data_IF_311312972593
#
_entry.id   IF_311312972593
#
_cell.length_a   1.000
_cell.length_b   1.000
_cell.length_c   1.000
_cell.angle_alpha   90.00
_cell.angle_beta   90.00
_cell.angle_gamma   90.00
#
_symmetry.space_group_name_H-M   'P 1'
#
loop_
_entity.id
_entity.type
_entity.pdbx_description
1 polymer ?
#
# COMPACT_ATOMS: atom_id res chain seq x y z
N UNK A 1 -21.11 4.27 -16.83
CA UNK A 1 -20.01 4.99 -16.37
C UNK A 1 -18.74 3.93 -16.00
N UNK A 2 -17.51 4.01 -16.72
CA UNK A 2 -16.07 3.21 -16.04
C UNK A 2 -15.78 4.02 -15.20
N UNK A 3 -14.95 3.04 -14.40
CA UNK A 3 -14.13 3.48 -13.77
C UNK A 3 -13.02 4.13 -13.78
N UNK A 4 -12.65 4.68 -12.95
CA UNK A 4 -11.26 6.20 -13.01
C UNK A 4 -10.13 5.57 -12.90
N UNK A 5 -9.14 5.46 -13.24
CA UNK A 5 -7.61 4.82 -13.06
C UNK A 5 -7.79 5.59 -11.77
N UNK A 6 -6.98 5.17 -10.77
CA UNK A 6 -6.18 5.50 -9.80
C UNK A 6 -4.82 5.18 -9.67
N UNK A 7 -4.11 5.89 -8.80
CA UNK A 7 -2.86 5.97 -7.89
C UNK A 7 -2.57 5.93 -6.86
N UNK A 8 -2.29 5.32 -5.89
CA UNK A 8 -1.96 6.11 -4.53
C UNK A 8 -0.46 5.43 -3.84
N UNK A 9 0.39 6.72 -3.21
CA UNK A 9 1.36 6.63 -3.07
C UNK A 9 1.11 6.50 -1.75
N UNK A 10 1.72 5.45 -1.15
CA UNK A 10 1.05 5.22 0.58
C UNK A 10 3.00 5.25 1.37
N UNK A 11 3.22 6.31 2.42
CA UNK A 11 4.55 6.15 2.88
C UNK A 11 4.25 5.61 4.64
N UNK A 12 5.21 4.95 4.54
CA UNK A 12 5.63 5.05 6.06
C UNK A 12 7.06 5.79 6.40
N UNK A 13 6.87 6.33 7.77
CA UNK A 13 7.83 7.35 7.89
C UNK A 13 8.31 6.93 9.50
N UNK A 14 9.30 7.69 9.90
CA UNK A 14 9.98 7.67 11.42
C UNK A 14 11.09 8.60 11.27
N UNK A 15 11.03 10.15 11.55
CA UNK A 15 11.82 10.91 11.55
C UNK A 15 12.84 11.01 9.79
N UNK A 16 13.92 10.61 9.26
CA UNK A 16 14.19 10.66 8.22
C UNK A 16 14.40 9.44 7.31
N UNK A 17 13.65 8.12 8.09
CA UNK A 17 13.91 7.04 8.07
C UNK A 17 12.27 6.69 7.24
N UNK A 18 12.04 5.89 6.10
CA UNK A 18 10.69 5.89 5.82
C UNK A 18 10.82 4.67 4.31
N UNK A 19 9.63 4.35 4.03
CA UNK A 19 9.43 3.22 2.51
C UNK A 19 8.49 3.35 2.36
N UNK A 20 7.99 3.01 1.19
CA UNK A 20 6.71 3.65 0.37
C UNK A 20 6.18 2.37 -0.15
N UNK A 21 4.85 2.12 -0.56
CA UNK A 21 4.07 1.43 -1.40
C UNK A 21 3.15 2.21 -2.86
N UNK A 22 3.13 1.82 -3.72
CA UNK A 22 2.22 2.44 -4.48
C UNK A 22 1.35 0.93 -4.66
N UNK A 23 0.09 1.81 -4.41
CA UNK A 23 -0.93 0.68 -4.96
C UNK A 23 -2.18 1.46 -6.20
N UNK A 24 -2.82 0.90 -6.94
CA UNK A 24 -3.92 0.95 -8.08
C UNK A 24 -3.71 1.12 -9.56
N UNK A 25 -4.28 1.35 -10.39
CA UNK A 25 -4.12 0.72 -11.78
C UNK A 25 -3.42 2.39 -12.60
N UNK A 26 -2.35 1.78 -12.77
CA UNK A 26 -2.02 3.32 -13.88
C UNK A 26 -2.98 4.09 -15.04
N UNK A 27 -2.55 5.31 -14.91
CA UNK A 27 -3.82 5.89 -16.32
C UNK A 27 -3.11 5.44 -17.64
N UNK A 28 -1.77 4.92 -17.27
CA UNK A 28 -1.73 4.39 -19.20
C UNK A 28 -1.32 2.52 -19.33
N UNK A 29 -1.85 2.15 -18.00
CA UNK A 29 -1.61 0.39 -17.84
C UNK A 29 -2.48 0.43 -19.09
N UNK A 30 -1.80 -0.49 -19.68
CA UNK A 30 -2.39 -1.54 -20.68
C UNK A 30 -3.08 -2.67 -20.73
N UNK A 31 -2.20 -3.40 -19.80
CA UNK A 31 -2.29 -5.07 -19.23
C UNK A 31 -2.45 -5.18 -18.19
N UNK A 32 -2.96 -6.34 -17.63
CA UNK A 32 -3.16 -6.45 -15.98
C UNK A 32 -1.70 -6.74 -15.15
N UNK A 33 -0.55 -7.21 -15.85
CA UNK A 33 0.50 -6.57 -15.57
C UNK A 33 1.21 -5.26 -15.34
N UNK A 34 0.98 -3.95 -15.73
CA UNK A 34 0.59 -2.79 -15.32
C UNK A 34 -0.20 -2.48 -14.23
N UNK A 35 -1.25 -3.80 -13.71
CA UNK A 35 -2.28 -3.29 -12.99
C UNK A 35 -1.14 -3.53 -11.31
N UNK A 36 -1.59 -2.68 -10.22
CA UNK A 36 -1.39 -3.02 -8.94
C UNK A 36 -0.74 -3.88 -7.79
N UNK A 37 -0.16 -4.68 -9.03
CA UNK A 37 0.69 -5.88 -7.99
C UNK A 37 1.93 -5.61 -8.19
N UNK A 38 2.47 -5.17 -9.36
CA UNK A 38 3.73 -4.27 -9.24
C UNK A 38 4.08 -3.19 -8.33
N UNK A 39 3.86 -3.20 -7.09
CA UNK A 39 4.80 -2.41 -6.13
C UNK A 39 5.94 -2.74 -5.84
N UNK A 40 6.48 -1.64 -7.05
CA UNK A 40 7.98 -1.01 -6.62
C UNK A 40 8.16 -1.03 -4.68
N UNK A 41 8.63 -2.38 -4.62
CA UNK A 41 9.32 -1.97 -3.16
C UNK A 41 10.58 -2.04 -3.65
N UNK A 42 11.39 -0.63 -3.19
CA UNK A 42 12.63 -0.61 -3.87
C UNK A 42 14.11 -1.20 -3.37
N UNK A 43 13.58 -2.16 -2.66
CA UNK A 43 14.28 -2.95 -1.54
C UNK A 43 14.41 -2.30 -0.73
N UNK A 44 14.57 -2.91 0.55
CA UNK A 44 15.17 -2.03 1.71
C UNK A 44 16.38 -2.55 1.77
N UNK A 45 17.18 -1.30 1.00
CA UNK A 45 18.69 -1.75 1.04
C UNK A 45 19.44 -1.72 2.61
N UNK A 46 19.05 -0.46 3.51
CA UNK A 46 19.07 -0.78 4.65
C UNK A 46 18.89 -1.68 5.45
N UNK A 47 17.84 -2.81 5.08
CA UNK A 47 17.67 -4.37 6.02
C UNK A 47 19.17 -5.18 5.65
N UNK A 48 19.07 -5.48 4.10
CA UNK A 48 20.53 -5.65 3.74
C UNK A 48 21.70 -5.29 3.95
N UNK A 49 22.11 -4.14 4.56
CA UNK A 49 22.91 -3.67 4.86
C UNK A 49 22.64 -3.36 6.59
N UNK A 50 22.18 -4.28 7.19
CA UNK A 50 21.89 -4.16 8.78
C UNK A 50 21.56 -3.05 9.28
N UNK A 51 21.58 -2.12 8.76
CA UNK A 51 21.03 -0.64 9.22
C UNK A 51 19.65 -0.18 9.58
N UNK A 52 19.08 0.76 10.58
CA UNK A 52 17.54 0.94 10.72
C UNK A 52 17.05 0.94 9.11
N UNK A 53 15.90 0.34 9.01
CA UNK A 53 14.98 -0.05 8.72
C UNK A 53 13.45 0.36 8.85
N UNK A 54 12.70 0.46 7.59
CA UNK A 54 11.19 0.54 7.90
C UNK A 54 10.89 -0.41 6.17
N UNK A 55 10.19 -1.59 6.40
CA UNK A 55 9.93 -1.98 5.17
C UNK A 55 8.07 -2.22 4.83
N UNK A 56 7.72 -1.22 4.05
CA UNK A 56 6.63 -1.39 3.32
C UNK A 56 6.30 -2.03 2.62
N UNK A 57 4.90 -3.57 2.64
CA UNK A 57 4.83 -4.29 1.32
C UNK A 57 3.28 -4.34 1.60
N UNK A 58 2.91 -4.62 -0.22
CA UNK A 58 1.52 -5.22 -0.32
C UNK A 58 2.02 -6.55 -0.83
N UNK A 59 1.55 -7.91 0.08
CA UNK A 59 1.64 -9.01 -0.30
C UNK A 59 1.30 -9.80 -1.75
N UNK A 60 1.67 -10.45 -2.24
CA UNK A 60 1.01 -10.68 -3.48
C UNK A 60 -0.21 -11.55 -3.30
N UNK A 61 -1.71 -11.48 -3.85
CA UNK A 61 -2.31 -12.70 -3.16
C UNK A 61 -1.67 -14.06 -3.33
N UNK A 62 -1.89 -15.07 -2.49
CA UNK A 62 -1.00 -15.97 -3.31
C UNK A 62 -2.03 -16.95 -4.14
N UNK A 63 -1.92 -16.65 -5.96
CA UNK A 63 -2.91 -17.33 -6.66
C UNK A 63 -2.73 -18.60 -6.96
N UNK A 64 -3.90 -18.85 -6.62
CA UNK A 64 -4.91 -20.73 -6.67
C UNK A 64 -4.03 -21.24 -7.94
N UNK A 65 -3.57 -22.03 -8.38
CA UNK A 65 -3.39 -22.65 -10.06
C UNK A 65 -4.42 -22.64 -10.50
N UNK A 66 -5.77 -22.75 -10.01
CA UNK A 66 -7.06 -22.65 -11.14
C UNK A 66 -7.72 -21.09 -11.31
N UNK A 67 -6.71 -20.16 -10.83
CA UNK A 67 -6.30 -18.62 -11.57
C UNK A 67 -5.52 -18.31 -12.00
N UNK A 68 -4.51 -19.02 -12.30
CA UNK A 68 -3.37 -18.48 -13.43
C UNK A 68 -3.69 -18.10 -14.42
N UNK A 69 -5.01 -18.61 -15.10
CA UNK A 69 -5.39 -18.39 -16.63
C UNK A 69 -6.17 -16.44 -16.56
N UNK A 70 -6.76 -16.32 -15.55
CA UNK A 70 -7.64 -14.88 -15.15
C UNK A 70 -6.36 -14.02 -14.67
N UNK A 71 -4.77 -14.33 -14.98
CA UNK A 71 -3.99 -13.56 -14.84
C UNK A 71 -3.95 -12.20 -16.07
N UNK A 72 -4.55 -12.36 -17.06
CA UNK A 72 -4.52 -11.41 -18.26
C UNK A 72 -5.37 -10.04 -18.38
N UNK A 73 -6.67 -10.43 -17.22
CA UNK A 73 -7.80 -10.05 -17.35
C UNK A 73 -8.53 -9.70 -16.30
N UNK A 74 -7.49 -9.00 -15.00
CA UNK A 74 -8.35 -8.46 -13.69
C UNK A 74 -9.06 -6.93 -14.12
N UNK A 75 -9.90 -6.59 -15.21
CA UNK A 75 -9.97 -5.07 -15.06
C UNK A 75 -11.55 -5.46 -14.86
N UNK A 76 -11.88 -5.91 -13.67
CA UNK A 76 -12.68 -5.44 -12.99
C UNK A 76 -12.78 -4.76 -11.87
N UNK A 77 -12.52 -3.73 -12.20
CA UNK A 77 -12.15 -2.59 -10.81
C UNK A 77 -13.45 -2.93 -10.10
N UNK A 78 -13.57 -3.81 -9.13
CA UNK A 78 -14.80 -3.71 -8.05
C UNK A 78 -14.40 -2.25 -7.67
N UNK A 79 -15.68 -2.44 -7.21
CA UNK A 79 -16.51 -0.73 -6.59
C UNK A 79 -15.06 -0.70 -5.22
N UNK A 80 -15.37 -1.52 -4.84
CA UNK A 80 -14.42 -1.86 -3.71
C UNK A 80 -13.04 -2.75 -3.93
N UNK A 81 -11.68 -1.88 -3.96
CA UNK A 81 -10.55 -2.60 -3.94
C UNK A 81 -9.99 -3.15 -2.69
N UNK A 82 -9.51 -3.67 -2.18
CA UNK A 82 -8.98 -3.94 -1.11
C UNK A 82 -7.46 -4.64 -0.97
N UNK A 83 -6.42 -4.06 -0.46
CA UNK A 83 -4.68 -4.31 0.07
C UNK A 83 -4.63 -4.66 1.40
N UNK A 84 -3.77 -6.16 1.64
CA UNK A 84 -3.34 -6.22 2.52
C UNK A 84 -1.56 -5.37 2.98
N UNK A 85 -1.83 -4.10 3.68
CA UNK A 85 -0.49 -3.85 3.84
C UNK A 85 0.24 -4.21 5.41
N UNK A 86 1.47 -4.76 4.69
CA UNK A 86 2.31 -5.12 5.92
C UNK A 86 3.82 -4.35 6.04
N UNK A 87 3.87 -4.12 7.15
CA UNK A 87 4.84 -2.88 7.72
C UNK A 87 5.68 -3.69 9.04
N UNK A 88 7.12 -4.07 8.40
CA UNK A 88 7.99 -4.56 9.58
C UNK A 88 9.11 -3.54 9.54
N UNK A 89 9.83 -3.46 10.75
CA UNK A 89 11.11 -2.09 11.29
C UNK A 89 11.63 -3.23 11.49
N UNK A 90 13.30 -2.74 11.65
CA UNK A 90 14.14 -2.80 12.77
C UNK A 90 14.60 -1.60 14.08
N UNK A 91 13.40 -0.76 14.34
CA UNK A 91 12.98 0.19 15.67
C UNK A 91 12.68 -0.46 16.46
N UNK A 92 12.71 -0.24 17.52
CA UNK A 92 12.48 -0.59 18.55
C UNK A 92 10.87 -0.24 18.95
N UNK A 93 10.49 -1.92 19.30
CA UNK A 93 8.58 -1.41 19.79
C UNK A 93 8.65 -0.47 20.48
N UNK A 94 7.08 0.43 20.15
CA UNK A 94 6.71 1.27 20.64
C UNK A 94 6.84 2.93 20.09
N UNK A 95 8.06 3.09 19.03
CA UNK A 95 9.10 3.91 18.30
C UNK A 95 7.66 4.77 17.56
N UNK A 96 6.92 5.57 17.61
CA UNK A 96 6.09 6.19 16.52
C UNK A 96 6.13 6.24 14.71
N UNK A 97 5.49 5.09 14.51
CA UNK A 97 5.71 5.54 12.85
C UNK A 97 4.68 6.33 12.29
N UNK A 98 4.37 7.35 11.18
CA UNK A 98 3.78 7.76 10.46
C UNK A 98 3.25 7.36 9.24
N UNK A 99 1.89 6.97 8.99
CA UNK A 99 1.42 6.13 7.41
C UNK A 99 0.49 7.47 7.24
N UNK A 100 0.74 7.69 5.56
CA UNK A 100 0.66 8.96 5.29
C UNK A 100 -0.20 8.74 3.46
N UNK A 101 -0.75 9.16 3.29
CA UNK A 101 -0.84 9.03 1.51
C UNK A 101 -0.30 10.71 1.26
N UNK A 102 1.07 10.19 0.49
CA UNK A 102 1.47 11.04 -0.52
C UNK A 102 1.70 11.44 -1.60
N UNK A 103 0.70 12.96 -1.67
CA UNK A 103 -0.17 13.27 -2.57
C UNK A 103 0.66 13.67 -3.80
N UNK A 104 1.99 14.12 -3.82
CA UNK A 104 2.66 14.10 -5.29
C UNK A 104 2.90 12.91 -5.79
N UNK A 105 2.91 11.89 -5.84
CA UNK A 105 2.99 10.74 -6.27
C UNK A 105 1.89 10.02 -6.55
N UNK A 106 0.50 10.56 -5.85
CA UNK A 106 -0.59 10.05 -5.98
C UNK A 106 -1.47 10.98 -7.20
N UNK A 107 -2.33 10.19 -8.10
CA UNK A 107 -3.93 10.13 -9.01
C UNK A 107 -4.87 9.93 -8.54
N UNK A 108 -5.56 10.10 -7.29
CA UNK A 108 -6.76 9.62 -7.14
C UNK A 108 -8.11 10.72 -7.99
N UNK A 109 -9.38 9.90 -7.85
CA UNK A 109 -10.61 10.76 -8.37
C UNK A 109 -11.11 11.25 -7.27
N UNK A 110 -11.60 12.67 -7.59
CA UNK A 110 -11.98 13.45 -6.85
C UNK A 110 -12.93 12.79 -5.95
N UNK A 111 -14.05 11.36 -6.32
CA UNK A 111 -15.23 10.53 -5.59
C UNK A 111 -14.82 9.52 -4.97
N UNK A 112 -13.41 9.33 -4.95
CA UNK A 112 -13.06 7.91 -4.11
C UNK A 112 -12.46 8.13 -2.69
N UNK A 113 -12.36 6.96 -2.26
CA UNK A 113 -12.49 7.14 -0.66
C UNK A 113 -11.23 6.28 -0.34
N UNK A 114 -10.23 6.70 0.03
CA UNK A 114 -8.77 5.74 0.63
C UNK A 114 -9.09 6.21 1.67
N UNK A 115 -9.34 4.45 2.15
CA UNK A 115 -9.62 4.10 3.83
C UNK A 115 -8.72 3.09 4.61
N UNK A 116 -7.82 3.48 5.22
CA UNK A 116 -6.92 2.78 6.25
C UNK A 116 -7.67 1.78 7.14
N UNK A 117 -8.12 0.47 7.08
CA UNK A 117 -8.46 -0.16 8.27
C UNK A 117 -7.99 -0.51 9.73
N UNK A 118 -7.20 -0.28 10.60
CA UNK A 118 -7.00 -0.58 11.71
C UNK A 118 -8.31 -0.81 12.70
N UNK A 119 -8.19 -0.86 14.30
CA UNK A 119 -9.05 -0.70 14.99
C UNK A 119 -10.61 0.78 14.47
N UNK A 120 -10.14 1.31 14.14
CA UNK A 120 -11.20 2.03 13.41
C UNK A 120 -11.00 2.57 11.58
N UNK A 121 -11.93 2.67 11.14
CA UNK A 121 -11.75 3.43 9.58
C UNK A 121 -11.33 4.68 9.39
N UNK A 122 -9.97 4.89 9.26
CA UNK A 122 -9.19 6.60 8.54
C UNK A 122 -9.30 6.64 7.51
N UNK A 123 -10.04 7.94 7.24
CA UNK A 123 -9.92 8.29 5.60
C UNK A 123 -8.22 8.72 5.43
N UNK A 124 -7.39 8.08 4.36
CA UNK A 124 -5.95 9.34 4.28
C UNK A 124 -6.06 9.81 3.49
N UNK A 125 -6.89 11.02 3.08
CA UNK A 125 -7.13 11.83 2.11
C UNK A 125 -7.36 13.09 3.23
N UNK A 126 -7.62 12.75 4.54
CA UNK A 126 -8.14 13.50 5.19
C UNK A 126 -7.13 13.83 6.72
N UNK A 127 -6.08 12.81 6.54
CA UNK A 127 -4.72 13.24 7.03
C UNK A 127 -4.04 11.77 7.11
N UNK A 128 -2.89 11.99 8.62
CA UNK A 128 -1.91 10.85 8.74
C UNK A 128 -2.29 9.75 9.83
N UNK A 129 -1.58 8.60 9.78
CA UNK A 129 -2.06 7.39 10.80
C UNK A 129 -0.78 7.18 11.66
N UNK A 130 -0.85 7.40 13.14
CA UNK A 130 0.58 7.17 13.53
C UNK A 130 -0.40 6.22 14.77
N UNK A 131 1.21 4.86 14.43
CA UNK A 131 1.43 3.76 14.75
C UNK A 131 2.30 3.12 15.66
N UNK A 132 2.59 2.92 16.24
CA UNK A 132 3.47 2.02 17.18
C UNK A 132 4.47 1.14 15.98
N UNK A 133 5.70 1.10 16.26
CA UNK A 133 6.42 0.10 15.49
C UNK A 133 6.53 -1.44 15.86
N UNK A 134 6.05 -2.09 15.28
CA UNK A 134 5.75 -3.77 15.46
C UNK A 134 7.26 -3.66 16.17
N UNK A 135 8.19 -3.73 16.52
CA UNK A 135 9.76 -4.32 17.04
C UNK A 135 10.67 -4.74 16.14
N UNK A 136 11.72 -5.15 15.82
CA UNK A 136 12.71 -5.70 15.71
C UNK A 136 12.11 -7.36 15.28
N UNK A 137 11.90 -7.65 14.08
CA UNK A 137 11.51 -9.54 13.66
C UNK A 137 10.12 -9.75 13.37
N UNK A 138 9.13 -8.44 13.69
CA UNK A 138 7.73 -8.27 14.07
C UNK A 138 7.04 -7.15 12.80
N UNK A 139 5.98 -8.00 12.51
CA UNK A 139 5.35 -7.26 11.52
C UNK A 139 4.07 -6.41 11.91
N UNK A 140 3.54 -5.71 11.59
CA UNK A 140 2.26 -4.59 11.62
C UNK A 140 1.02 -5.23 10.40
N UNK A 141 -0.02 -5.49 10.47
CA UNK A 141 -0.91 -5.50 9.13
C UNK A 141 -1.65 -4.44 9.04
N UNK A 142 -2.27 -4.01 8.06
CA UNK A 142 -2.77 -3.05 8.14
C UNK A 142 -3.73 -3.21 6.69
N UNK A 143 -5.35 -2.65 6.29
CA UNK A 143 -5.63 -3.50 5.15
C UNK A 143 -6.15 -1.84 4.40
N UNK A 144 -5.76 -1.88 3.21
CA UNK A 144 -6.18 -0.42 2.52
C UNK A 144 -7.17 -0.54 1.77
N UNK A 145 -8.48 0.36 1.86
CA UNK A 145 -9.47 -0.17 0.88
C UNK A 145 -9.46 1.25 0.21
N UNK A 146 -9.70 0.78 -1.11
CA UNK A 146 -9.97 2.27 -2.32
C UNK A 146 -11.84 1.78 -2.66
N UNK A 147 -13.17 2.82 -2.25
CA UNK A 147 -14.27 2.46 -2.85
C UNK A 147 -14.07 4.13 -3.68
N UNK A 148 -14.61 3.09 -4.54
CA UNK A 148 -15.57 4.33 -6.15
C UNK A 148 -16.83 4.09 -5.76
N UNK A 149 -17.59 5.41 -6.09
CA UNK A 149 -19.00 5.43 -5.91
C UNK A 149 -19.95 4.44 -7.09
#
# INVERSE_FOLDING_TARGET
MGFEPMTATIRVSSGSLYDYVVIGEHPKADNGFDNAYDTIHPGNLNADMGEPYISTVIPQPKWKPAMRELKGDVRSPAKNQQWQLVISSSLAKGTPLTLELQAEGSSLPPALKLILIDKKNIDLRQGEYVFPAPGPGKTTTFFITAEQP
#
